data_IF_154535687306
#
_entry.id   IF_154535687306
#
_cell.length_a   1.000
_cell.length_b   1.000
_cell.length_c   1.000
_cell.angle_alpha   90.00
_cell.angle_beta   90.00
_cell.angle_gamma   90.00
#
_symmetry.space_group_name_H-M   'P 1'
#
loop_
_entity.id
_entity.type
_entity.pdbx_description
1 polymer ?
#
# COMPACT_ATOMS: atom_id res chain seq x y z
N UNK A 1 4.26 67.37 -2.95
CA UNK A 1 5.69 66.58 -3.06
C UNK A 1 5.18 65.56 -2.87
N UNK A 2 6.06 64.12 -2.70
CA UNK A 2 6.69 63.19 -1.82
C UNK A 2 5.32 61.99 -1.14
N UNK A 3 5.11 60.80 -1.52
CA UNK A 3 5.88 59.82 -1.00
C UNK A 3 6.17 59.74 0.65
N UNK A 4 5.49 59.24 1.40
CA UNK A 4 5.56 57.60 1.27
C UNK A 4 4.31 57.21 2.32
N UNK A 5 3.55 56.31 2.99
CA UNK A 5 4.18 54.83 2.92
C UNK A 5 2.61 53.93 2.85
N UNK A 6 2.26 52.69 1.83
CA UNK A 6 2.60 51.31 1.91
C UNK A 6 2.26 50.20 2.99
N UNK A 7 1.47 49.59 2.66
CA UNK A 7 1.41 48.35 3.61
C UNK A 7 0.67 47.82 4.42
N UNK A 8 -0.53 47.28 4.14
CA UNK A 8 -1.97 46.84 5.29
C UNK A 8 -2.02 45.16 4.17
N UNK A 9 -1.15 44.97 4.02
CA UNK A 9 -1.31 43.90 2.85
C UNK A 9 -1.09 42.21 4.27
N UNK A 10 -1.72 42.41 5.18
CA UNK A 10 -1.48 41.35 6.41
C UNK A 10 -3.34 40.56 6.83
N UNK A 11 -4.05 40.41 6.32
CA UNK A 11 -5.23 39.52 6.69
C UNK A 11 -5.89 38.55 5.60
N UNK A 12 -4.99 38.21 4.32
CA UNK A 12 -5.54 36.83 3.86
C UNK A 12 -4.64 35.61 4.21
N UNK A 13 -3.96 35.18 5.16
CA UNK A 13 -3.45 34.14 5.23
C UNK A 13 -4.73 33.08 5.82
N UNK A 14 -5.52 32.71 4.45
CA UNK A 14 -6.19 31.93 4.02
C UNK A 14 -5.24 30.23 4.43
N UNK A 15 -5.49 29.64 5.13
CA UNK A 15 -4.65 28.30 5.63
C UNK A 15 -4.55 27.20 4.49
N UNK A 16 -4.30 27.58 3.36
CA UNK A 16 -3.21 26.84 2.53
C UNK A 16 -2.79 25.86 3.20
N UNK A 17 -3.53 24.95 4.56
CA UNK A 17 -2.88 23.69 4.88
C UNK A 17 -2.64 22.97 3.65
N UNK A 18 -1.18 22.51 3.57
CA UNK A 18 -0.52 21.40 2.80
C UNK A 18 -1.51 19.88 3.09
N UNK A 19 -2.24 20.36 1.44
CA UNK A 19 -2.95 19.19 1.33
C UNK A 19 -2.05 17.67 1.26
N UNK A 20 -1.32 17.52 2.55
CA UNK A 20 -0.74 16.26 2.56
C UNK A 20 -1.13 15.29 1.19
N UNK A 21 -0.68 15.24 0.12
CA UNK A 21 -1.28 14.26 -0.82
C UNK A 21 -1.54 12.69 -0.44
N UNK A 22 -2.40 12.37 0.29
CA UNK A 22 -2.96 11.14 1.20
C UNK A 22 -1.63 9.89 0.37
N UNK A 23 -1.28 9.15 1.39
CA UNK A 23 -0.08 8.69 -0.09
C UNK A 23 -0.90 7.70 -0.48
N UNK A 24 -0.92 7.66 -2.01
CA UNK A 24 -1.87 6.93 -3.27
C UNK A 24 -2.07 5.30 -2.84
N UNK A 25 -3.07 5.58 -2.47
CA UNK A 25 -3.91 4.06 -1.60
C UNK A 25 -4.60 3.53 -3.04
N UNK A 26 -3.57 3.55 -4.36
CA UNK A 26 -3.72 3.04 -5.48
C UNK A 26 -2.97 1.87 -5.92
N UNK A 27 -2.63 1.27 -4.68
CA UNK A 27 -1.29 0.00 -5.00
C UNK A 27 -2.01 -1.18 -5.88
N UNK A 28 -1.75 -1.65 -7.00
CA UNK A 28 -1.84 -2.98 -7.19
C UNK A 28 -2.66 -3.83 -6.78
N UNK A 29 -2.24 -4.23 -5.58
CA UNK A 29 -3.02 -4.34 -4.44
C UNK A 29 -4.56 -4.04 -4.49
N UNK A 30 -4.86 -2.60 -3.94
CA UNK A 30 -5.56 -2.27 -3.44
C UNK A 30 -6.35 -1.92 -5.19
N UNK A 31 -6.23 -2.04 -6.01
CA UNK A 31 -7.01 -2.06 -7.55
C UNK A 31 -7.59 -3.25 -7.58
N UNK A 32 -6.97 -4.48 -7.34
CA UNK A 32 -7.68 -5.40 -7.79
C UNK A 32 -8.23 -6.06 -6.63
N UNK A 33 -8.24 -5.48 -5.08
CA UNK A 33 -9.20 -5.46 -3.87
C UNK A 33 -10.83 -4.87 -4.41
N UNK A 34 -10.59 -3.53 -5.16
CA UNK A 34 -11.68 -2.55 -5.47
C UNK A 34 -12.34 -3.37 -6.57
N UNK A 35 -11.62 -4.18 -7.75
CA UNK A 35 -12.32 -4.98 -8.78
C UNK A 35 -13.25 -5.57 -8.35
N UNK A 36 -12.49 -6.61 -7.07
CA UNK A 36 -12.84 -8.31 -6.80
C UNK A 36 -14.12 -7.35 -5.75
N UNK A 37 -14.17 -7.27 -5.61
CA UNK A 37 -15.52 -6.09 -4.23
C UNK A 37 -15.67 -5.39 -4.85
N UNK A 38 -16.14 -4.81 -5.67
CA UNK A 38 -16.39 -3.86 -6.46
C UNK A 38 -16.85 -2.40 -5.58
N UNK A 39 -15.37 -1.97 -5.01
CA UNK A 39 -15.29 -1.14 -3.91
C UNK A 39 -14.88 0.18 -5.27
N UNK A 40 -15.79 1.31 -5.12
CA UNK A 40 -15.45 2.62 -5.86
C UNK A 40 -14.15 3.23 -5.59
N UNK A 41 -13.25 3.88 -6.18
CA UNK A 41 -12.25 4.86 -5.69
C UNK A 41 -12.74 6.02 -4.63
N UNK A 42 -13.74 6.32 -4.41
CA UNK A 42 -14.37 7.12 -3.55
C UNK A 42 -14.30 6.69 -1.73
N UNK A 43 -15.02 5.45 -2.15
CA UNK A 43 -15.06 4.53 -0.82
C UNK A 43 -13.85 4.08 -0.47
N UNK A 44 -12.81 3.35 -1.43
CA UNK A 44 -11.83 3.46 -0.65
C UNK A 44 -10.80 4.18 0.19
N UNK A 45 -10.37 5.79 -0.94
CA UNK A 45 -10.25 7.15 -0.01
C UNK A 45 -11.12 7.16 0.67
N UNK A 46 -12.19 7.27 0.91
CA UNK A 46 -12.67 7.72 2.26
C UNK A 46 -12.56 6.66 3.30
N UNK A 47 -11.89 5.52 3.10
CA UNK A 47 -12.11 4.77 3.99
C UNK A 47 -13.47 4.50 4.86
N UNK A 48 -14.33 4.63 3.81
CA UNK A 48 -15.85 4.31 3.94
C UNK A 48 -16.44 3.56 2.94
N UNK A 49 -17.68 1.96 3.51
CA UNK A 49 -17.80 1.63 2.41
C UNK A 49 -18.67 0.99 3.31
N UNK A 50 -20.52 0.46 2.79
CA UNK A 50 -21.66 0.21 2.83
C UNK A 50 -21.13 -1.14 4.29
N UNK A 51 -22.12 -1.09 5.37
CA UNK A 51 -21.76 -2.40 6.15
C UNK A 51 -21.90 -3.69 5.63
N UNK A 52 -22.56 -4.21 4.61
CA UNK A 52 -21.90 -5.57 3.82
C UNK A 52 -20.73 -5.56 3.07
N UNK A 53 -20.19 -4.53 2.82
CA UNK A 53 -18.78 -4.56 2.33
C UNK A 53 -17.66 -3.93 3.41
N UNK A 54 -18.04 -4.10 4.73
CA UNK A 54 -17.04 -3.85 5.71
C UNK A 54 -16.02 -4.90 6.12
N UNK A 55 -16.33 -6.38 5.96
CA UNK A 55 -15.31 -7.44 6.12
C UNK A 55 -14.52 -7.36 4.96
N UNK A 56 -15.00 -7.32 3.84
CA UNK A 56 -14.04 -7.53 2.46
C UNK A 56 -12.73 -6.56 2.48
N UNK A 57 -13.69 -4.77 2.96
CA UNK A 57 -12.82 -3.91 2.69
C UNK A 57 -11.84 -3.74 3.83
N UNK A 58 -11.84 -4.36 4.95
CA UNK A 58 -11.00 -4.65 5.87
C UNK A 58 -9.71 -5.64 6.10
N UNK A 59 -10.66 -6.99 5.05
CA UNK A 59 -9.49 -8.08 5.10
C UNK A 59 -8.25 -7.45 3.47
N UNK A 60 -9.14 -6.66 2.62
CA UNK A 60 -8.31 -5.78 1.21
C UNK A 60 -7.46 -4.92 1.98
N UNK A 61 -7.82 -3.43 3.19
CA UNK A 61 -6.75 -2.88 3.23
C UNK A 61 -5.78 -3.48 4.46
N UNK A 62 -6.20 -4.31 5.58
CA UNK A 62 -5.04 -4.99 6.12
C UNK A 62 -4.71 -5.99 5.85
N UNK A 63 -4.68 -6.70 4.77
CA UNK A 63 -3.73 -7.16 4.47
C UNK A 63 -2.66 -6.52 3.72
N UNK A 64 -1.60 -6.56 4.28
CA UNK A 64 -0.48 -5.82 4.23
C UNK A 64 -0.04 -6.30 2.25
N UNK A 65 0.54 -5.38 2.08
CA UNK A 65 0.14 -5.54 0.20
C UNK A 65 0.77 -6.80 -0.29
N UNK A 66 -0.30 -7.42 -1.24
CA UNK A 66 -0.20 -8.56 -1.88
C UNK A 66 1.04 -8.44 -2.87
N UNK A 67 2.02 -8.18 -2.57
CA UNK A 67 2.88 -8.67 -3.73
C UNK A 67 3.27 -10.42 -3.29
N UNK A 68 3.77 -10.82 -4.02
CA UNK A 68 4.27 -12.46 -3.90
C UNK A 68 4.34 -12.93 -2.58
N UNK A 69 3.94 -14.19 -2.66
CA UNK A 69 4.22 -15.09 -1.52
C UNK A 69 3.05 -14.67 -0.53
N UNK A 70 2.44 -13.39 0.01
CA UNK A 70 1.23 -12.84 0.76
C UNK A 70 0.24 -14.12 0.36
N UNK A 71 0.19 -14.88 2.00
CA UNK A 71 -1.31 -15.82 1.78
C UNK A 71 -0.49 -17.32 1.73
N UNK A 72 1.10 -17.53 1.30
CA UNK A 72 1.39 -18.18 2.07
C UNK A 72 1.75 -19.03 3.56
N UNK A 73 1.37 -18.14 4.36
CA UNK A 73 1.87 -18.63 6.11
C UNK A 73 3.47 -18.38 5.79
N UNK A 74 4.06 -19.37 6.84
CA UNK A 74 5.82 -19.19 7.06
C UNK A 74 6.10 -19.23 5.94
N UNK A 75 5.91 -20.11 5.04
CA UNK A 75 6.50 -20.30 3.67
C UNK A 75 7.14 -19.12 2.63
N UNK A 76 5.93 -18.22 2.77
CA UNK A 76 5.87 -17.15 2.16
C UNK A 76 6.63 -16.03 2.79
N UNK A 77 6.44 -16.03 3.93
CA UNK A 77 6.96 -14.75 4.73
C UNK A 77 8.74 -15.19 4.88
N UNK A 78 8.91 -17.04 4.59
CA UNK A 78 10.35 -16.88 4.24
C UNK A 78 11.19 -16.67 2.87
N UNK A 79 10.29 -16.36 1.93
CA UNK A 79 10.32 -16.52 0.39
C UNK A 79 11.00 -14.98 0.70
N UNK A 80 10.03 -13.77 0.94
CA UNK A 80 10.54 -12.59 1.35
C UNK A 80 11.45 -12.37 1.89
N UNK A 81 12.26 -13.19 3.39
CA UNK A 81 12.96 -12.67 3.42
C UNK A 81 14.28 -13.57 2.14
N UNK A 82 14.25 -14.31 2.09
CA UNK A 82 15.11 -15.15 1.14
C UNK A 82 15.01 -14.29 -0.19
N UNK A 83 14.44 -13.43 -0.44
CA UNK A 83 14.42 -12.33 -1.54
C UNK A 83 14.06 -13.05 -2.36
N UNK A 84 12.94 -13.85 -2.57
CA UNK A 84 11.99 -14.34 -3.81
C UNK A 84 11.28 -14.46 -3.87
N UNK A 85 10.32 -14.61 -5.06
CA UNK A 85 8.75 -15.21 -5.29
C UNK A 85 8.35 -16.33 -5.68
N UNK A 86 7.19 -16.71 -5.57
CA UNK A 86 6.43 -17.70 -5.91
C UNK A 86 6.68 -18.46 -7.17
N UNK A 87 6.68 -17.48 -8.36
CA UNK A 87 6.57 -17.45 -9.80
C UNK A 87 8.05 -17.47 -9.76
N UNK A 88 9.05 -17.21 -9.08
CA UNK A 88 10.40 -17.72 -9.51
C UNK A 88 11.06 -18.92 -8.99
N UNK A 89 10.14 -19.68 -8.01
CA UNK A 89 10.04 -21.06 -7.15
C UNK A 89 9.77 -21.87 -8.27
N UNK A 90 8.42 -21.22 -8.82
CA UNK A 90 8.04 -22.53 -9.58
C UNK A 90 8.61 -22.95 -11.35
N UNK A 91 9.13 -21.34 -11.67
CA UNK A 91 10.07 -21.66 -12.53
C UNK A 91 11.55 -21.55 -12.84
N UNK A 92 12.25 -22.64 -10.89
CA UNK A 92 12.91 -22.75 -10.96
C UNK A 92 14.30 -21.86 -10.96
N UNK A 93 13.76 -20.81 -10.94
CA UNK A 93 14.35 -19.61 -11.16
C UNK A 93 15.53 -19.01 -10.02
N UNK A 94 15.23 -19.90 -8.68
CA UNK A 94 15.60 -19.55 -7.28
C UNK A 94 17.26 -19.81 -7.08
N UNK A 95 18.24 -19.00 -7.02
CA UNK A 95 19.30 -19.09 -6.47
C UNK A 95 20.26 -20.29 -5.49
N UNK A 96 20.87 -20.93 -5.53
CA UNK A 96 21.16 -21.38 -4.25
C UNK A 96 20.96 -20.49 -3.26
N UNK A 97 22.08 -19.29 -3.01
CA UNK A 97 21.64 -18.34 -1.82
C UNK A 97 20.65 -17.86 -1.44
N UNK A 98 19.77 -18.41 -2.34
CA UNK A 98 18.32 -17.44 -1.97
C UNK A 98 17.82 -18.67 -1.13
N UNK A 99 17.50 -20.03 -1.57
CA UNK A 99 17.47 -21.54 -1.35
C UNK A 99 17.71 -21.72 0.05
N UNK A 100 19.10 -21.30 0.32
CA UNK A 100 19.41 -21.84 1.62
C UNK A 100 18.94 -20.00 2.80
N UNK A 101 18.60 -19.76 2.14
CA UNK A 101 17.96 -18.10 3.46
C UNK A 101 16.65 -18.94 3.26
N UNK A 102 16.16 -19.80 2.57
CA UNK A 102 14.92 -19.80 2.70
C UNK A 102 15.01 -21.68 3.90
N UNK A 103 15.70 -21.93 3.14
CA UNK A 103 15.35 -23.63 4.15
C UNK A 103 15.85 -23.21 5.95
N UNK A 104 16.56 -22.07 5.78
CA UNK A 104 17.38 -21.80 6.99
C UNK A 104 16.29 -20.81 7.94
N UNK A 105 15.18 -20.52 7.03
CA UNK A 105 13.96 -19.52 7.68
C UNK A 105 12.77 -20.88 7.80
N UNK A 106 12.96 -21.95 7.37
CA UNK A 106 11.88 -23.06 7.52
C UNK A 106 11.82 -23.92 8.44
N UNK A 107 13.44 -24.11 9.02
CA UNK A 107 14.29 -24.68 10.24
C UNK A 107 14.32 -26.07 9.05
N UNK A 108 14.91 -26.02 8.13
CA UNK A 108 15.28 -27.57 7.14
C UNK A 108 16.85 -27.23 6.91
#
# INVERSE_FOLDING_TARGET
MKKTILTALALAALAASPALAEPSNSTPHALACMKKYGFTYAQWRAYAVPAEKANPYRACRDAAPAGENSGMGKSGACQRKAGFTQAQNEAGQVTPAQRQKWERCMGM
#
